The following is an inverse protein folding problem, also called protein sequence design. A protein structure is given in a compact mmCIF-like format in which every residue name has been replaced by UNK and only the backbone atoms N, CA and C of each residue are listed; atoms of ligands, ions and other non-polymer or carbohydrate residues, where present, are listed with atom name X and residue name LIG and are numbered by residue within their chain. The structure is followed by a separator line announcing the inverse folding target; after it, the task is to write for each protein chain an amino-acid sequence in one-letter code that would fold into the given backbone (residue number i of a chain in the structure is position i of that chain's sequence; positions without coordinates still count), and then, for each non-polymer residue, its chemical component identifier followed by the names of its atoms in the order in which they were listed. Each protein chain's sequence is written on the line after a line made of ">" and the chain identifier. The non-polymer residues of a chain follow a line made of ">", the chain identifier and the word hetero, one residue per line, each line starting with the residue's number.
data_IF_987981135982
#
_entry.id   IF_987981135982
#
_cell.length_a   1.000
_cell.length_b   1.000
_cell.length_c   1.000
_cell.angle_alpha   90.00
_cell.angle_beta   90.00
_cell.angle_gamma   90.00
#
_symmetry.space_group_name_H-M   'P 1'
#
loop_
_entity.id
_entity.type
_entity.pdbx_description
1 polymer ?
#
# COMPACT_ATOMS: atom_id res chain seq x y z
N UNK A 1 2.17 25.13 -6.41
CA UNK A 1 2.21 24.36 -7.13
C UNK A 1 1.42 23.28 -5.99
N UNK A 2 0.20 22.47 -6.81
CA UNK A 2 -0.70 21.42 -5.95
C UNK A 2 -0.24 20.33 -6.48
N UNK A 3 0.36 19.78 -5.16
CA UNK A 3 0.61 18.26 -5.46
C UNK A 3 -0.09 17.70 -6.06
N UNK A 4 -0.34 16.54 -6.61
CA UNK A 4 -1.40 15.78 -6.70
C UNK A 4 -1.81 15.02 -5.75
N UNK A 5 -3.10 14.94 -5.92
CA UNK A 5 -3.61 14.07 -5.02
C UNK A 5 -3.76 12.62 -5.00
N UNK A 6 -2.75 11.96 -4.56
CA UNK A 6 -2.07 10.26 -5.01
C UNK A 6 -3.64 9.27 -4.16
N UNK A 7 -4.44 9.06 -5.16
CA UNK A 7 -5.61 8.07 -4.84
C UNK A 7 -4.67 6.74 -4.82
N UNK A 8 -4.48 6.32 -3.53
CA UNK A 8 -4.05 5.25 -3.10
C UNK A 8 -5.15 4.20 -3.57
N UNK A 9 -4.29 3.23 -4.83
CA UNK A 9 -4.71 1.90 -5.45
C UNK A 9 -3.59 1.19 -5.45
N UNK A 10 -3.79 -0.24 -5.63
CA UNK A 10 -3.09 -1.31 -6.09
C UNK A 10 -2.43 -0.75 -7.69
N UNK A 11 -3.44 -0.36 -8.38
CA UNK A 11 -2.74 -0.17 -9.83
C UNK A 11 -1.50 1.21 -9.96
N UNK A 12 -2.76 2.28 -9.06
CA UNK A 12 -1.48 3.57 -8.86
C UNK A 12 -0.34 3.26 -8.17
N UNK A 13 -0.07 2.51 -7.45
CA UNK A 13 1.23 2.17 -6.83
C UNK A 13 2.15 1.48 -7.77
N UNK A 14 1.64 0.22 -8.71
CA UNK A 14 2.48 -0.20 -9.32
C UNK A 14 2.83 0.94 -10.60
N UNK A 15 1.86 1.78 -11.04
CA UNK A 15 2.34 2.74 -12.41
C UNK A 15 3.12 3.98 -11.74
N UNK A 16 2.78 3.74 -10.25
CA UNK A 16 3.94 4.97 -9.80
C UNK A 16 5.72 3.95 -9.67
N UNK A 17 5.60 2.89 -9.44
CA UNK A 17 6.98 1.97 -9.33
C UNK A 17 7.55 1.50 -10.79
N UNK A 18 6.60 1.52 -11.42
CA UNK A 18 7.38 1.37 -13.30
C UNK A 18 7.87 2.42 -13.45
N UNK A 19 7.36 3.97 -12.91
CA UNK A 19 7.54 5.14 -13.83
C UNK A 19 9.12 5.24 -12.36
N UNK A 20 9.34 4.83 -11.45
CA UNK A 20 10.67 5.38 -10.95
C UNK A 20 11.65 4.40 -11.23
N UNK A 21 11.62 3.14 -12.12
CA UNK A 21 12.62 2.14 -12.78
C UNK A 21 12.87 2.98 -14.24
N UNK A 22 11.98 3.38 -14.43
CA UNK A 22 11.83 4.02 -15.85
C UNK A 22 12.79 5.45 -15.68
N UNK A 23 12.57 5.80 -14.78
CA UNK A 23 13.38 7.10 -14.21
C UNK A 23 14.62 6.79 -13.81
N UNK A 24 14.79 5.61 -12.83
CA UNK A 24 16.05 5.64 -12.90
C UNK A 24 16.66 4.78 -13.95
N UNK A 25 16.14 4.23 -14.52
CA UNK A 25 16.93 3.64 -16.11
C UNK A 25 17.33 4.54 -17.12
N UNK A 26 16.60 5.95 -17.06
CA UNK A 26 16.83 7.06 -17.74
C UNK A 26 18.07 7.75 -17.27
N UNK A 27 19.18 6.96 -15.87
CA UNK A 27 19.73 8.40 -15.69
C UNK A 27 21.06 7.62 -16.03
N UNK A 28 21.73 8.20 -17.21
CA UNK A 28 23.02 8.31 -17.65
C UNK A 28 24.16 7.66 -16.50
N UNK A 29 24.77 6.23 -17.65
CA UNK A 29 26.18 5.28 -16.76
C UNK A 29 27.04 5.97 -16.40
N UNK A 30 27.38 5.68 -15.10
CA UNK A 30 28.66 6.73 -14.92
C UNK A 30 29.82 6.82 -15.75
N UNK A 31 30.03 7.84 -15.80
CA UNK A 31 31.08 7.91 -17.11
C UNK A 31 32.52 8.04 -16.31
N UNK A 32 33.39 7.29 -17.20
CA UNK A 32 34.75 6.63 -16.40
C UNK A 32 35.44 8.08 -16.53
N UNK A 33 35.99 8.01 -15.02
CA UNK A 33 37.21 9.32 -15.19
C UNK A 33 37.77 9.37 -16.15
N UNK A 34 37.72 10.59 -16.54
CA UNK A 34 38.68 11.03 -17.55
C UNK A 34 40.12 11.17 -17.21
N UNK A 35 41.07 10.68 -17.64
CA UNK A 35 42.51 10.70 -17.25
C UNK A 35 42.93 11.73 -18.11
N UNK A 36 42.24 12.85 -17.59
CA UNK A 36 43.23 14.49 -17.69
C UNK A 36 44.59 14.50 -16.83
N UNK A 37 45.61 14.50 -17.24
CA UNK A 37 46.97 14.54 -16.62
C UNK A 37 46.37 15.63 -14.89
N UNK A 38 46.94 15.07 -14.22
CA UNK A 38 46.46 15.79 -12.71
C UNK A 38 47.64 16.96 -12.36
N UNK A 39 48.25 17.10 -13.37
CA UNK A 39 49.02 18.45 -13.79
C UNK A 39 48.42 19.85 -14.51
N UNK A 40 47.31 19.15 -14.62
CA UNK A 40 46.44 20.42 -15.38
C UNK A 40 45.28 20.53 -14.25
N UNK A 41 45.56 21.99 -13.68
CA UNK A 41 44.20 22.41 -12.94
C UNK A 41 42.49 21.74 -13.24
N UNK A 42 42.37 21.87 -14.64
CA UNK A 42 40.98 22.27 -15.63
C UNK A 42 41.14 20.59 -15.71
N UNK A 43 41.89 19.84 -15.89
CA UNK A 43 41.90 18.39 -15.60
C UNK A 43 41.36 17.59 -14.41
N UNK A 44 42.26 18.10 -13.20
CA UNK A 44 42.04 17.56 -12.48
C UNK A 44 40.66 17.82 -11.46
N UNK A 45 39.49 19.08 -11.73
CA UNK A 45 38.74 19.56 -11.53
C UNK A 45 37.96 18.65 -12.60
N UNK A 46 38.06 18.55 -13.46
CA UNK A 46 37.06 17.60 -14.61
C UNK A 46 36.92 16.36 -13.94
N UNK A 47 37.93 15.45 -13.99
CA UNK A 47 37.55 14.32 -13.69
C UNK A 47 36.99 14.09 -12.16
N UNK A 48 37.05 15.35 -10.85
CA UNK A 48 36.26 15.38 -9.81
C UNK A 48 35.06 15.45 -9.85
N UNK A 49 34.91 16.77 -11.18
CA UNK A 49 33.04 16.95 -11.26
C UNK A 49 32.43 15.47 -11.78
N UNK A 50 33.09 14.62 -12.54
CA UNK A 50 32.77 13.27 -13.12
C UNK A 50 32.54 12.63 -12.21
N UNK A 51 33.77 11.94 -11.22
CA UNK A 51 33.05 11.36 -10.04
C UNK A 51 31.86 11.45 -8.72
N UNK A 52 32.06 13.18 -8.83
CA UNK A 52 30.70 13.20 -7.79
C UNK A 52 29.42 13.52 -8.50
N UNK A 53 29.71 14.11 -9.94
CA UNK A 53 28.24 14.01 -10.80
C UNK A 53 27.65 11.98 -10.73
N UNK A 54 28.72 11.60 -11.07
CA UNK A 54 28.31 9.89 -10.94
C UNK A 54 27.83 9.35 -9.42
N UNK A 55 28.72 9.72 -8.48
CA UNK A 55 28.22 9.05 -6.70
C UNK A 55 26.71 9.29 -6.65
N UNK A 56 26.40 10.95 -7.32
CA UNK A 56 24.66 11.25 -7.20
C UNK A 56 24.50 10.15 -7.91
N UNK A 57 24.03 10.56 -9.14
CA UNK A 57 23.53 9.28 -10.09
C UNK A 57 23.27 7.77 -9.72
N UNK A 58 24.28 7.54 -9.27
CA UNK A 58 24.44 6.24 -8.39
C UNK A 58 23.24 6.16 -7.16
N UNK A 59 23.48 7.19 -6.35
CA UNK A 59 22.87 7.76 -5.27
C UNK A 59 21.09 7.63 -5.54
N UNK A 60 20.42 8.57 -6.80
CA UNK A 60 19.41 8.93 -7.25
C UNK A 60 18.91 7.86 -7.92
N UNK A 61 19.59 6.91 -8.58
CA UNK A 61 19.09 5.65 -8.88
C UNK A 61 18.41 4.63 -7.87
N UNK A 62 19.79 4.48 -7.06
CA UNK A 62 19.46 3.38 -5.83
C UNK A 62 18.24 4.04 -5.21
N UNK A 63 17.60 5.35 -4.67
CA UNK A 63 16.94 5.63 -3.86
C UNK A 63 15.20 5.93 -5.25
N UNK A 64 15.95 5.71 -6.11
CA UNK A 64 14.24 5.36 -6.86
C UNK A 64 13.74 3.85 -7.22
N UNK A 65 15.30 3.23 -7.53
CA UNK A 65 14.87 1.02 -7.26
C UNK A 65 14.29 1.23 -6.05
N UNK A 66 14.67 1.54 -4.65
CA UNK A 66 13.96 1.08 -3.69
C UNK A 66 12.92 1.97 -3.01
N UNK A 67 12.42 2.81 -3.94
CA UNK A 67 11.00 3.25 -3.78
C UNK A 67 9.99 2.62 -4.47
N UNK A 68 10.36 2.23 -5.26
CA UNK A 68 9.57 1.00 -6.60
C UNK A 68 9.75 -0.23 -5.84
N UNK A 69 10.90 -0.50 -5.03
CA UNK A 69 10.83 -1.91 -4.09
C UNK A 69 9.45 -1.57 -3.14
N UNK A 70 9.50 -0.55 -2.41
CA UNK A 70 7.98 -0.31 -1.47
C UNK A 70 6.85 -0.42 -1.94
N UNK A 71 6.80 0.44 -3.25
CA UNK A 71 5.34 0.93 -3.60
C UNK A 71 4.95 -0.86 -4.07
N UNK A 72 5.94 -1.65 -4.47
CA UNK A 72 5.06 -3.06 -4.65
C UNK A 72 5.21 -3.82 -3.59
N UNK A 73 5.45 -3.96 -2.55
CA UNK A 73 5.48 -4.18 -1.36
C UNK A 73 3.55 -4.34 -0.67
N UNK A 74 3.92 -2.55 -0.60
CA UNK A 74 2.39 -2.29 -0.52
C UNK A 74 1.35 -2.23 -1.44
N UNK A 75 1.83 -2.42 -2.66
CA UNK A 75 0.26 -2.92 -3.58
C UNK A 75 -0.05 -4.27 -3.13
N UNK A 76 1.05 -5.38 -2.88
CA UNK A 76 0.73 -6.79 -2.33
C UNK A 76 0.60 -6.53 -1.24
N UNK A 77 0.30 -6.21 -0.40
CA UNK A 77 -0.59 -5.82 1.02
C UNK A 77 -1.71 -5.33 1.16
N UNK A 78 -1.73 -4.62 0.11
CA UNK A 78 -3.37 -3.80 0.23
C UNK A 78 -4.07 -4.88 -0.39
N UNK A 79 -3.57 -5.54 -1.75
CA UNK A 79 -4.07 -6.87 -2.20
C UNK A 79 -4.34 -8.30 -1.36
N UNK A 80 -3.19 -8.69 -0.30
CA UNK A 80 -4.04 -9.55 0.68
C UNK A 80 -4.39 -9.01 1.63
N UNK A 81 -4.90 -8.05 2.11
CA UNK A 81 -6.11 -7.16 3.21
C UNK A 81 -7.19 -7.33 2.35
N UNK A 82 -7.44 -6.93 1.00
CA UNK A 82 -8.40 -7.09 0.27
C UNK A 82 -9.56 -8.39 0.19
N UNK A 83 -8.31 -9.30 -0.16
CA UNK A 83 -8.60 -10.32 -0.33
C UNK A 83 -8.95 -11.54 0.54
N UNK A 84 -8.57 -10.69 2.23
CA UNK A 84 -8.85 -11.40 3.40
C UNK A 84 -9.88 -10.75 4.04
N UNK A 85 -10.03 -9.49 3.86
CA UNK A 85 -11.60 -9.16 3.74
C UNK A 85 -12.63 -10.02 3.34
N UNK A 86 -12.43 -10.22 1.79
CA UNK A 86 -13.30 -10.85 1.18
C UNK A 86 -13.68 -11.99 1.46
N UNK A 87 -12.61 -12.91 1.74
CA UNK A 87 -12.82 -14.41 2.72
C UNK A 87 -13.68 -14.10 3.86
N UNK A 88 -13.53 -13.31 4.56
CA UNK A 88 -14.03 -12.87 5.83
C UNK A 88 -15.13 -12.25 6.05
N UNK A 89 -15.60 -12.25 4.94
CA UNK A 89 -16.90 -11.79 4.70
C UNK A 89 -17.93 -12.87 3.84
N UNK A 90 -17.15 -13.67 3.40
CA UNK A 90 -17.72 -15.18 2.40
C UNK A 90 -17.65 -15.95 3.76
N UNK A 91 -16.97 -15.59 4.91
CA UNK A 91 -17.21 -16.78 5.79
C UNK A 91 -18.66 -16.47 6.68
N UNK A 92 -19.06 -14.99 6.21
CA UNK A 92 -20.44 -15.07 7.66
C UNK A 92 -21.46 -15.83 6.87
N UNK A 93 -22.09 -16.68 7.92
CA UNK A 93 -22.89 -17.69 7.42
C UNK A 93 -24.26 -16.80 6.49
N UNK A 94 -24.37 -16.94 5.11
CA UNK A 94 -25.69 -16.28 5.06
C UNK A 94 -27.19 -17.17 5.16
N UNK A 95 -27.05 -17.22 6.21
CA UNK A 95 -28.47 -17.68 6.69
C UNK A 95 -29.04 -17.75 8.28
N UNK A 96 -29.91 -16.68 8.17
CA UNK A 96 -31.21 -17.55 9.14
C UNK A 96 -31.96 -17.85 10.33
N UNK A 97 -30.53 -18.35 11.19
CA UNK A 97 -30.53 -18.40 12.28
C UNK A 97 -31.33 -17.24 13.76
N UNK A 98 -32.23 -16.74 13.19
CA UNK A 98 -32.75 -16.54 14.45
C UNK A 98 -32.29 -15.51 15.00
N UNK A 99 -32.10 -14.18 15.03
CA UNK A 99 -32.49 -12.86 15.37
C UNK A 99 -33.90 -12.99 16.16
N UNK A 100 -34.29 -13.32 17.30
CA UNK A 100 -35.52 -13.76 17.33
C UNK A 100 -34.85 -12.34 18.74
N UNK A 101 -35.94 -11.20 18.18
CA UNK A 101 -35.52 -10.05 19.03
C UNK A 101 -35.88 -10.53 20.73
N UNK A 102 -34.73 -10.34 21.65
CA UNK A 102 -35.27 -10.73 23.20
C UNK A 102 -36.73 -9.97 23.33
N UNK A 103 -37.14 -10.94 23.62
CA UNK A 103 -38.90 -10.58 24.17
C UNK A 103 -38.86 -9.40 24.65
N UNK A 104 -39.67 -8.91 24.00
CA UNK A 104 -40.00 -7.48 25.07
C UNK A 104 -40.62 -7.46 26.41
N UNK A 105 -39.80 -7.33 27.42
CA UNK A 105 -40.37 -7.35 28.31
C UNK A 105 -41.28 -6.71 28.86
N UNK A 106 -42.13 -7.21 28.68
CA UNK A 106 -43.98 -6.55 29.09
C UNK A 106 -43.38 -6.27 30.87
N UNK A 107 -43.15 -5.00 31.07
CA UNK A 107 -43.68 -4.66 32.32
C UNK A 107 -44.32 -3.85 31.85
N UNK A 108 -45.58 -3.99 32.59
CA UNK A 108 -46.86 -3.56 33.51
C UNK A 108 -48.00 -2.71 32.63
N UNK A 109 -49.11 -3.65 32.59
CA UNK A 109 -50.28 -3.53 32.75
C UNK A 109 -50.74 -4.37 33.32
N UNK A 110 -52.11 -4.08 34.25
CA UNK A 110 -52.87 -5.55 35.28
C UNK A 110 -54.11 -5.31 33.82
N UNK A 111 -54.24 -6.43 33.99
CA UNK A 111 -55.67 -7.49 32.93
C UNK A 111 -55.63 -8.78 32.94
N UNK A 112 -56.73 -9.42 33.66
CA UNK A 112 -57.41 -10.89 33.06
C UNK A 112 -57.03 -11.76 32.33
N UNK A 113 -57.47 -13.02 32.50
CA UNK A 113 -57.54 -13.74 32.43
C UNK A 113 -58.44 -14.88 31.08
N UNK A 114 -57.52 -15.60 31.00
CA UNK A 114 -58.40 -17.43 30.37
C UNK A 114 -57.20 -18.47 30.04
N UNK A 115 -57.87 -19.59 30.79
CA UNK A 115 -57.26 -20.60 30.04
C UNK A 115 -55.98 -21.33 29.81
N UNK A 116 -55.20 -21.85 31.03
CA UNK A 116 -55.97 -23.13 31.29
C UNK A 116 -54.97 -24.68 30.18
N UNK A 117 -54.74 -25.63 30.84
CA UNK A 117 -54.15 -26.25 30.10
C UNK A 117 -52.97 -27.04 29.12
N UNK A 118 -51.86 -27.64 29.88
CA UNK A 118 -51.81 -28.93 30.85
C UNK A 118 -50.39 -29.64 30.38
N UNK A 119 -49.54 -29.89 30.90
CA UNK A 119 -48.32 -30.97 31.57
C UNK A 119 -49.33 -32.05 31.47
N UNK A 120 -49.06 -32.76 30.72
CA UNK A 120 -47.92 -33.74 31.36
C UNK A 120 -46.69 -35.04 30.06
N UNK A 121 -45.90 -35.60 29.81
CA UNK A 121 -45.29 -35.78 31.26
C UNK A 121 -43.68 -36.18 30.65
#
# INVERSE_FOLDING_TARGET
>A
MTSPVLRVTPANLRQLAQRCVALADGVAPALPAASASAWQASGAAASTTNVVTSTAATAMRGRMTAGSGKLTTATQEYESMDNNGAAALAAVPNGGAGFTPLVRRASGVDGGAAGGFGTPR
#
